data_IF_770973937598
#
_entry.id   IF_770973937598
#
_cell.length_a   1.000
_cell.length_b   1.000
_cell.length_c   1.000
_cell.angle_alpha   90.00
_cell.angle_beta   90.00
_cell.angle_gamma   90.00
#
_symmetry.space_group_name_H-M   'P 1'
#
loop_
_entity.id
_entity.type
_entity.pdbx_description
1 polymer ?
#
# COMPACT_ATOMS: atom_id res chain seq x y z
N UNK A 1 -3.75 -5.42 -2.59
CA UNK A 1 -3.52 -3.89 -3.68
C UNK A 1 -5.10 -3.82 -4.03
N UNK A 2 -5.82 -3.28 -4.39
CA UNK A 2 -7.04 -2.74 -5.21
C UNK A 2 -6.80 -3.46 -6.51
N UNK A 3 -5.37 -3.33 -7.08
CA UNK A 3 -5.51 -3.98 -8.49
C UNK A 3 -5.59 -5.49 -8.38
N UNK A 4 -5.18 -6.30 -7.04
CA UNK A 4 -5.34 -7.69 -7.07
C UNK A 4 -6.65 -8.01 -6.69
N UNK A 5 -7.96 -7.18 -6.58
CA UNK A 5 -9.10 -7.45 -6.59
C UNK A 5 -10.01 -7.23 -8.03
N UNK A 6 -9.66 -6.43 -9.07
CA UNK A 6 -9.71 -6.05 -9.68
C UNK A 6 -9.91 -7.66 -10.79
N UNK A 7 -8.46 -7.63 -10.52
CA UNK A 7 -7.85 -8.51 -11.93
C UNK A 7 -8.44 -10.04 -12.15
N UNK A 8 -9.54 -10.60 -11.61
CA UNK A 8 -9.83 -11.58 -11.88
C UNK A 8 -9.14 -13.01 -11.68
N UNK A 9 -8.43 -12.80 -10.95
CA UNK A 9 -7.40 -14.24 -10.65
C UNK A 9 -6.21 -14.16 -11.81
N UNK A 10 -5.83 -12.73 -12.58
CA UNK A 10 -4.30 -12.95 -12.98
C UNK A 10 -4.06 -11.43 -13.20
N UNK A 11 -2.73 -11.21 -12.51
CA UNK A 11 -2.16 -10.14 -12.57
C UNK A 11 -1.31 -9.88 -13.78
N UNK A 12 -1.33 -8.79 -14.64
CA UNK A 12 -0.80 -8.71 -16.01
C UNK A 12 0.90 -7.95 -15.69
N UNK A 13 1.81 -8.41 -16.66
CA UNK A 13 3.09 -7.85 -16.75
C UNK A 13 3.35 -6.67 -16.23
N UNK A 14 2.33 -5.69 -17.03
CA UNK A 14 1.97 -4.73 -16.53
C UNK A 14 1.98 -3.71 -15.59
N UNK A 15 1.20 -4.37 -14.75
CA UNK A 15 1.31 -4.09 -12.87
C UNK A 15 2.17 -4.59 -12.38
N UNK A 16 2.89 -5.09 -12.58
CA UNK A 16 4.18 -5.74 -11.58
C UNK A 16 5.21 -4.87 -12.68
N UNK A 17 5.26 -4.73 -13.43
CA UNK A 17 6.77 -3.51 -14.59
C UNK A 17 5.90 -2.31 -14.97
N UNK A 18 5.27 -1.74 -13.99
CA UNK A 18 4.45 -0.73 -14.49
C UNK A 18 5.60 0.58 -15.82
N UNK A 19 6.99 0.48 -15.93
CA UNK A 19 7.57 1.29 -16.48
C UNK A 19 7.39 0.41 -17.65
N UNK A 20 7.20 1.25 -19.44
CA UNK A 20 7.09 0.61 -20.12
C UNK A 20 8.45 -0.08 -21.00
N UNK A 21 9.59 0.83 -21.09
CA UNK A 21 10.81 1.00 -21.17
C UNK A 21 11.44 -0.40 -20.66
N UNK A 22 11.44 -0.51 -19.05
CA UNK A 22 11.85 -1.67 -18.51
C UNK A 22 11.45 -2.91 -19.11
N UNK A 23 9.88 -2.90 -19.18
CA UNK A 23 9.05 -4.32 -19.24
C UNK A 23 9.35 -4.72 -20.45
N UNK A 24 9.43 -3.37 -21.67
CA UNK A 24 9.81 -4.21 -22.99
C UNK A 24 11.32 -4.15 -23.25
N UNK A 25 12.40 -4.10 -22.30
CA UNK A 25 14.01 -4.35 -22.14
C UNK A 25 13.60 -5.95 -21.43
N UNK A 26 12.72 -6.38 -20.41
CA UNK A 26 12.41 -7.58 -20.01
C UNK A 26 11.93 -8.48 -21.14
N UNK A 27 10.68 -8.13 -21.85
CA UNK A 27 10.36 -8.66 -22.78
C UNK A 27 11.43 -9.35 -24.33
N UNK A 28 12.28 -8.50 -24.45
CA UNK A 28 13.63 -8.28 -25.29
C UNK A 28 14.63 -9.47 -25.34
N UNK A 29 14.58 -9.69 -23.81
CA UNK A 29 15.63 -10.69 -23.25
C UNK A 29 16.48 -9.65 -22.62
N UNK A 30 16.95 -8.89 -22.52
CA UNK A 30 18.08 -8.07 -21.83
C UNK A 30 18.50 -8.46 -20.91
N UNK A 31 17.68 -9.19 -19.70
CA UNK A 31 17.86 -9.31 -18.46
C UNK A 31 17.76 -10.93 -18.54
N UNK A 32 19.32 -11.29 -18.30
CA UNK A 32 19.33 -12.96 -18.27
C UNK A 32 18.63 -13.45 -16.82
N UNK A 33 18.41 -12.70 -15.56
CA UNK A 33 18.05 -12.79 -14.60
C UNK A 33 17.05 -11.85 -13.51
N UNK A 34 16.00 -12.95 -13.22
CA UNK A 34 14.85 -12.43 -12.24
C UNK A 34 14.72 -12.88 -11.08
N UNK A 35 15.23 -11.70 -9.82
CA UNK A 35 15.35 -12.42 -8.54
C UNK A 35 13.55 -11.68 -7.74
N UNK A 36 13.16 -12.98 -7.28
CA UNK A 36 11.72 -12.27 -6.30
C UNK A 36 12.51 -12.42 -5.54
N UNK A 37 11.52 -11.81 -4.39
CA UNK A 37 11.87 -11.58 -2.89
C UNK A 37 10.56 -11.24 -2.02
N UNK A 38 10.43 -12.13 -1.07
CA UNK A 38 9.55 -11.60 0.02
C UNK A 38 10.18 -11.39 1.07
N UNK A 39 9.43 -11.75 2.48
CA UNK A 39 9.73 -10.51 3.47
C UNK A 39 10.95 -11.60 4.16
N UNK A 40 11.03 -13.13 4.38
CA UNK A 40 11.78 -14.14 5.18
C UNK A 40 11.56 -15.41 4.60
N UNK A 41 10.91 -15.56 3.01
CA UNK A 41 10.99 -16.91 2.88
C UNK A 41 12.04 -17.35 2.39
N UNK A 42 12.94 -19.11 2.99
CA UNK A 42 14.13 -19.56 2.06
C UNK A 42 13.87 -20.11 1.18
N UNK A 43 12.77 -21.16 0.21
CA UNK A 43 12.87 -21.50 -0.53
C UNK A 43 11.29 -21.62 -1.29
N UNK A 44 11.52 -21.85 -2.65
CA UNK A 44 9.96 -21.29 -3.42
C UNK A 44 8.85 -21.92 -2.89
N UNK A 45 8.53 -23.39 -2.16
CA UNK A 45 8.21 -24.12 -1.38
C UNK A 45 6.91 -23.34 -0.36
N UNK A 46 7.63 -22.94 0.40
CA UNK A 46 7.13 -21.93 1.64
C UNK A 46 6.28 -20.75 1.08
N UNK A 47 6.15 -20.27 -0.53
CA UNK A 47 5.83 -18.78 -0.99
C UNK A 47 3.93 -19.37 -0.94
N UNK A 48 2.85 -18.72 -0.82
CA UNK A 48 1.82 -18.93 -0.59
C UNK A 48 1.68 -19.11 -1.93
N UNK A 49 0.84 -19.62 -2.53
CA UNK A 49 0.48 -20.50 -3.61
C UNK A 49 -0.18 -19.05 -4.60
N UNK A 50 -0.97 -18.68 -3.65
CA UNK A 50 -2.07 -17.29 -3.79
C UNK A 50 -1.22 -16.17 -3.46
N UNK A 51 -0.10 -15.96 -2.96
CA UNK A 51 0.35 -14.90 -2.57
C UNK A 51 1.02 -14.01 -3.64
N UNK A 52 1.23 -12.72 -3.04
CA UNK A 52 1.90 -11.68 -4.39
C UNK A 52 3.05 -11.94 -5.02
N UNK A 53 4.12 -12.77 -4.57
CA UNK A 53 5.40 -12.81 -5.30
C UNK A 53 4.58 -14.10 -6.58
N UNK A 54 4.47 -15.45 -5.61
CA UNK A 54 3.69 -15.89 -6.63
C UNK A 54 2.94 -15.82 -8.13
N UNK A 55 1.66 -14.62 -7.53
CA UNK A 55 1.06 -14.13 -8.52
C UNK A 55 2.45 -13.19 -9.98
N UNK A 56 3.15 -12.34 -8.44
CA UNK A 56 4.45 -11.93 -10.18
C UNK A 56 5.33 -13.18 -10.88
N UNK A 57 5.32 -14.09 -10.23
CA UNK A 57 6.37 -15.29 -10.86
C UNK A 57 5.22 -15.71 -11.71
N UNK A 58 4.22 -16.04 -11.57
CA UNK A 58 3.19 -16.60 -12.70
C UNK A 58 2.66 -15.59 -13.92
N UNK A 59 2.82 -13.93 -13.61
CA UNK A 59 2.47 -13.28 -14.79
C UNK A 59 3.95 -13.22 -15.33
N UNK A 60 5.25 -13.41 -14.97
CA UNK A 60 6.30 -13.50 -15.97
C UNK A 60 6.29 -14.57 -16.65
N UNK A 61 5.88 -15.52 -15.84
CA UNK A 61 5.68 -17.14 -16.55
C UNK A 61 5.23 -17.24 -17.97
N UNK A 62 3.47 -16.41 -17.86
CA UNK A 62 2.81 -15.97 -19.28
C UNK A 62 3.30 -15.21 -19.91
N UNK A 63 4.59 -15.00 -19.87
CA UNK A 63 5.24 -13.90 -20.74
C UNK A 63 6.84 -14.37 -20.88
N UNK A 64 7.36 -14.88 -21.73
CA UNK A 64 8.21 -16.11 -21.48
C UNK A 64 9.51 -14.85 -21.93
N UNK A 65 10.42 -14.51 -21.34
CA UNK A 65 11.34 -13.11 -21.87
C UNK A 65 13.12 -14.10 -22.10
N UNK A 66 12.96 -15.26 -21.73
CA UNK A 66 14.66 -16.06 -21.73
C UNK A 66 15.04 -15.77 -20.25
N UNK A 67 14.47 -15.39 -19.56
CA UNK A 67 15.39 -14.83 -18.48
C UNK A 67 14.72 -16.14 -17.27
N UNK A 68 16.03 -16.25 -16.54
CA UNK A 68 15.97 -17.42 -15.28
C UNK A 68 15.62 -16.64 -13.84
N UNK A 69 14.58 -17.56 -13.14
CA UNK A 69 13.82 -17.22 -12.59
C UNK A 69 14.46 -17.44 -11.08
N UNK A 70 14.86 -17.05 -9.97
CA UNK A 70 15.01 -17.21 -8.83
C UNK A 70 14.27 -16.37 -7.51
N UNK A 71 14.25 -17.02 -6.29
CA UNK A 71 14.00 -16.58 -5.13
C UNK A 71 15.52 -16.09 -4.33
N UNK A 72 15.21 -15.07 -3.87
CA UNK A 72 16.19 -14.62 -2.89
C UNK A 72 15.96 -15.26 -1.52
N UNK A 73 16.87 -16.33 -1.09
CA UNK A 73 16.67 -17.34 0.51
C UNK A 73 16.85 -16.25 1.82
N UNK A 74 15.75 -16.45 2.43
CA UNK A 74 15.68 -15.39 3.65
C UNK A 74 15.22 -14.50 3.50
N UNK A 75 14.50 -13.85 2.10
CA UNK A 75 14.13 -12.54 1.90
C UNK A 75 14.57 -11.35 1.97
N UNK A 76 13.60 -10.31 2.14
CA UNK A 76 14.46 -8.87 2.91
C UNK A 76 14.84 -9.11 4.22
N UNK A 77 14.28 -9.62 5.35
CA UNK A 77 14.75 -9.59 6.61
C UNK A 77 16.04 -10.33 7.09
N UNK A 78 16.84 -11.24 6.01
CA UNK A 78 18.00 -11.63 6.02
C UNK A 78 18.88 -10.65 4.97
N UNK A 79 18.56 -10.00 3.80
CA UNK A 79 19.29 -9.47 2.91
C UNK A 79 19.36 -8.11 3.71
N UNK A 80 18.69 -7.24 4.40
CA UNK A 80 18.87 -5.94 5.17
C UNK A 80 19.67 -6.18 6.61
N UNK A 81 19.51 -7.49 6.63
CA UNK A 81 20.78 -7.43 7.97
C UNK A 81 22.13 -7.57 7.76
N UNK A 82 22.20 -8.62 6.49
CA UNK A 82 23.74 -8.49 6.10
C UNK A 82 24.04 -7.72 5.19
N UNK A 83 23.22 -7.10 4.34
CA UNK A 83 23.89 -5.79 3.56
C UNK A 83 23.24 -4.59 3.53
N UNK A 84 23.10 -4.13 4.78
CA UNK A 84 22.18 -2.49 4.70
C UNK A 84 22.52 -1.86 4.09
N UNK A 85 23.87 -1.06 3.55
CA UNK A 85 24.06 -0.38 2.74
C UNK A 85 23.89 -0.66 1.11
N UNK A 86 23.22 -1.43 0.93
CA UNK A 86 22.56 -1.86 -0.27
C UNK A 86 20.83 -1.92 -0.32
N UNK A 87 20.58 -1.76 0.35
CA UNK A 87 19.04 -1.48 1.20
C UNK A 87 18.80 0.27 0.74
N UNK A 88 18.11 0.86 -0.18
CA UNK A 88 17.06 2.22 0.17
C UNK A 88 16.12 2.40 1.32
N UNK A 89 16.86 3.04 2.31
CA UNK A 89 15.61 3.98 3.30
C UNK A 89 14.84 4.18 2.64
N UNK A 90 13.45 4.19 3.08
CA UNK A 90 12.63 4.65 2.31
C UNK A 90 13.13 6.31 2.43
N UNK A 91 12.95 7.37 1.82
CA UNK A 91 12.93 8.55 2.08
C UNK A 91 11.32 9.52 2.80
N UNK A 92 11.28 9.19 4.12
CA UNK A 92 10.18 9.37 4.09
C UNK A 92 9.45 10.70 2.88
N UNK A 93 8.46 10.46 2.62
CA UNK A 93 7.82 12.19 2.14
C UNK A 93 8.23 13.05 2.38
N UNK A 94 9.28 13.70 1.66
CA UNK A 94 9.42 15.76 2.20
C UNK A 94 8.37 15.93 2.57
N UNK A 95 7.13 15.31 2.60
CA UNK A 95 5.49 16.28 2.80
C UNK A 95 4.44 16.03 3.61
N UNK A 96 5.10 15.32 4.12
CA UNK A 96 4.14 14.86 5.91
C UNK A 96 4.65 15.64 7.25
N UNK A 97 5.55 16.49 6.73
CA UNK A 97 5.64 17.05 8.44
C UNK A 97 5.17 18.25 8.34
N UNK A 98 4.32 18.91 8.49
CA UNK A 98 3.14 19.91 8.67
C UNK A 98 3.68 20.47 10.10
N UNK A 99 4.13 21.70 9.98
CA UNK A 99 4.71 22.44 10.94
C UNK A 99 3.63 22.72 11.64
N UNK A 100 3.12 21.80 13.50
CA UNK A 100 2.87 21.31 14.55
C UNK A 100 2.66 23.55 15.17
N UNK A 101 1.79 24.01 14.56
CA UNK A 101 1.42 25.62 14.83
C UNK A 101 0.85 25.41 16.29
N UNK A 102 1.82 25.60 17.23
CA UNK A 102 1.80 25.83 18.55
C UNK A 102 0.84 26.58 18.37
N UNK A 103 -0.62 26.53 18.90
CA UNK A 103 -1.40 27.21 19.28
C UNK A 103 -2.75 26.56 19.25
N UNK A 104 -3.58 25.90 20.87
CA UNK A 104 -4.01 26.46 21.64
C UNK A 104 -4.06 25.64 23.08
N UNK A 105 -3.44 26.30 23.90
CA UNK A 105 -3.49 25.81 25.13
C UNK A 105 -5.50 25.61 25.68
N UNK A 106 -5.53 24.04 25.81
CA UNK A 106 -6.74 24.04 26.68
C UNK A 106 -6.98 24.51 28.07
N UNK A 107 -7.73 25.54 28.41
CA UNK A 107 -8.07 26.10 29.97
C UNK A 107 -8.99 25.33 29.74
N UNK A 108 -9.34 24.57 30.86
CA UNK A 108 -10.01 23.88 31.51
C UNK A 108 -11.62 23.61 30.93
N UNK A 109 -12.37 22.75 31.17
CA UNK A 109 -13.25 22.21 31.54
C UNK A 109 -14.08 21.09 31.58
N UNK A 110 -13.57 19.58 31.77
CA UNK A 110 -14.64 18.58 31.57
C UNK A 110 -15.16 17.80 30.94
N UNK A 111 -14.70 16.85 30.07
CA UNK A 111 -14.80 15.39 29.69
C UNK A 111 -13.85 14.94 29.02
N UNK A 112 -14.27 13.64 29.70
CA UNK A 112 -13.57 12.52 29.70
C UNK A 112 -13.51 11.72 28.14
N UNK A 113 -13.33 12.00 27.06
CA UNK A 113 -13.26 11.49 25.84
C UNK A 113 -11.91 11.49 25.23
N UNK A 114 -10.39 10.83 25.58
CA UNK A 114 -9.24 10.64 24.65
C UNK A 114 -9.17 10.90 23.12
N UNK A 115 -9.55 11.40 22.46
CA UNK A 115 -9.77 10.90 20.88
C UNK A 115 -8.42 11.24 20.78
N UNK A 116 -7.75 9.45 19.90
CA UNK A 116 -6.74 8.99 19.44
C UNK A 116 -6.03 10.54 19.01
N UNK A 117 -4.69 10.63 18.67
CA UNK A 117 -3.91 11.97 18.13
C UNK A 117 -4.09 11.84 16.91
N UNK A 118 -5.01 11.04 15.83
CA UNK A 118 -4.92 10.89 14.70
C UNK A 118 -6.01 11.49 14.37
N UNK A 119 -7.06 11.44 15.47
CA UNK A 119 -8.46 12.38 15.22
C UNK A 119 -8.74 13.70 15.67
N UNK A 120 -7.48 13.89 15.97
CA UNK A 120 -7.28 15.52 16.14
C UNK A 120 -7.39 16.64 15.22
N UNK A 121 -7.74 16.19 13.84
CA UNK A 121 -7.76 16.71 12.49
C UNK A 121 -8.61 16.31 11.78
N UNK A 122 -8.48 16.95 10.69
CA UNK A 122 -9.37 16.40 9.11
C UNK A 122 -8.48 14.54 8.42
N UNK A 123 -9.45 14.18 7.87
CA UNK A 123 -8.55 13.28 7.47
C UNK A 123 -7.68 13.27 6.47
N UNK A 124 -6.82 12.74 6.28
CA UNK A 124 -5.27 13.13 5.04
C UNK A 124 -5.62 12.88 4.02
N UNK A 125 -5.52 13.57 2.52
CA UNK A 125 -5.54 13.50 1.46
C UNK A 125 -4.01 12.53 1.04
N UNK A 126 -4.09 11.20 0.31
CA UNK A 126 -3.13 10.77 -0.01
C UNK A 126 -2.93 10.14 -1.60
N UNK A 127 -3.87 10.90 -2.35
CA UNK A 127 -4.00 11.14 -3.44
C UNK A 127 -5.01 12.03 -3.84
N UNK A 128 -5.57 12.84 -5.14
CA UNK A 128 -6.05 13.86 -5.67
C UNK A 128 -7.72 13.06 -5.14
N UNK A 129 -8.25 13.54 -4.59
CA UNK A 129 -10.06 12.72 -4.22
C UNK A 129 -9.54 11.54 -3.27
N UNK A 130 -8.76 11.16 -2.70
CA UNK A 130 -8.58 9.85 -1.80
C UNK A 130 -8.45 10.49 -0.74
N UNK A 131 -8.66 10.24 0.40
CA UNK A 131 -8.63 10.30 2.00
C UNK A 131 -8.38 9.83 2.32
N UNK A 132 -7.72 9.27 3.66
CA UNK A 132 -7.16 8.23 4.36
C UNK A 132 -8.13 9.12 5.92
N UNK A 133 -9.13 7.88 6.48
CA UNK A 133 -9.55 8.73 7.62
C UNK A 133 -9.72 7.73 8.99
N UNK A 134 -10.46 7.96 10.04
CA UNK A 134 -10.61 6.93 11.02
C UNK A 134 -11.90 6.91 10.48
N UNK A 135 -12.18 6.32 11.88
CA UNK A 135 -14.18 6.02 11.86
C UNK A 135 -14.93 7.21 12.56
N UNK A 136 -13.95 7.93 13.11
CA UNK A 136 -14.71 9.14 13.54
C UNK A 136 -14.98 9.47 12.53
N UNK A 137 -13.94 10.10 11.27
CA UNK A 137 -14.19 10.85 10.07
C UNK A 137 -15.18 10.45 9.16
N UNK A 138 -14.96 9.09 9.29
CA UNK A 138 -16.04 8.54 8.39
C UNK A 138 -17.61 8.37 9.00
N UNK A 139 -18.17 8.79 10.26
CA UNK A 139 -19.20 9.23 10.93
C UNK A 139 -19.47 10.55 10.76
N UNK A 140 -18.96 11.30 10.21
CA UNK A 140 -19.29 12.91 10.10
C UNK A 140 -20.00 13.32 8.63
N UNK A 141 -21.44 12.99 8.36
CA UNK A 141 -21.32 13.41 6.97
C UNK A 141 -21.72 15.12 6.27
N UNK A 142 -21.35 16.07 7.18
CA UNK A 142 -20.86 17.27 6.65
C UNK A 142 -19.44 17.14 6.71
N UNK A 143 -18.51 16.64 6.82
CA UNK A 143 -17.19 17.02 6.60
C UNK A 143 -17.42 15.76 5.95
N UNK A 144 -17.36 14.75 5.01
CA UNK A 144 -17.16 14.00 4.31
C UNK A 144 -17.86 14.98 2.53
N UNK A 145 -19.39 15.49 2.90
CA UNK A 145 -19.91 16.70 1.87
C UNK A 145 -19.14 17.59 1.90
N UNK A 146 -18.32 18.66 2.69
CA UNK A 146 -17.28 19.38 2.49
C UNK A 146 -16.30 19.40 1.93
N UNK A 147 -15.65 17.57 1.97
CA UNK A 147 -14.36 17.10 1.18
C UNK A 147 -14.92 16.52 -0.10
N UNK A 148 -15.92 16.45 -0.69
CA UNK A 148 -16.33 16.28 -2.06
C UNK A 148 -16.39 14.69 -2.00
N UNK A 149 -16.92 13.72 -1.07
CA UNK A 149 -16.75 12.56 -0.97
C UNK A 149 -17.56 11.80 -1.22
N UNK A 150 -17.83 10.82 -2.66
CA UNK A 150 -18.42 10.63 -3.25
C UNK A 150 -18.67 9.37 -2.63
N UNK A 151 -17.35 8.68 -2.41
CA UNK A 151 -17.70 6.91 -1.96
C UNK A 151 -16.79 6.76 -0.84
N UNK A 152 -17.50 6.11 0.21
CA UNK A 152 -16.69 5.29 1.53
C UNK A 152 -16.18 3.57 1.50
N UNK A 153 -14.75 3.96 1.35
CA UNK A 153 -14.63 2.16 1.46
C UNK A 153 -14.09 1.87 2.87
N UNK A 154 -14.76 1.43 3.88
CA UNK A 154 -14.40 1.10 5.45
C UNK A 154 -13.77 -0.56 5.02
N UNK A 155 -12.32 -0.75 5.52
CA UNK A 155 -11.64 -1.53 5.47
C UNK A 155 -11.01 -2.12 7.16
N UNK A 156 -11.93 -1.62 7.84
CA UNK A 156 -12.14 -2.59 9.46
C UNK A 156 -12.82 -3.87 9.31
N UNK A 157 -12.57 -4.62 9.68
CA UNK A 157 -13.53 -5.72 10.62
C UNK A 157 -14.08 -5.42 12.09
N UNK A 158 -14.12 -4.27 12.36
CA UNK A 158 -14.36 -3.87 13.72
C UNK A 158 -15.41 -2.63 14.15
N UNK A 159 -15.39 -2.42 12.63
CA UNK A 159 -16.37 -0.89 12.95
C UNK A 159 -17.15 -1.03 11.47
N UNK A 160 -18.95 -0.66 11.72
CA UNK A 160 -19.57 -0.58 11.06
C UNK A 160 -19.67 0.54 10.04
N UNK A 161 -20.17 0.63 9.23
CA UNK A 161 -20.85 1.64 7.79
C UNK A 161 -21.79 2.46 8.58
N UNK A 162 -21.70 4.16 8.67
CA UNK A 162 -22.41 4.84 9.18
C UNK A 162 -23.53 5.34 8.26
N UNK A 163 -22.81 5.36 6.50
CA UNK A 163 -24.02 6.14 5.62
C UNK A 163 -23.60 5.21 4.53
N UNK A 164 -24.03 3.77 4.33
CA UNK A 164 -24.42 2.90 3.28
C UNK A 164 -25.16 3.26 1.99
N UNK A 165 -26.02 3.76 2.15
CA UNK A 165 -27.37 3.93 1.17
C UNK A 165 -26.93 5.80 0.80
N UNK A 166 -25.66 6.40 1.22
CA UNK A 166 -25.46 7.80 0.62
C UNK A 166 -24.07 7.72 -0.25
N UNK A 167 -23.00 6.93 0.10
CA UNK A 167 -21.66 7.00 -0.21
C UNK A 167 -21.41 5.54 -0.82
N UNK A 168 -21.17 5.36 -2.46
CA UNK A 168 -20.94 4.29 -3.34
C UNK A 168 -20.46 4.59 -4.54
#
# INVERSE_FOLDING_TARGET
TIVRRRARGGLGLEHIVPNEDTRNRLLSGEYQSVVFLDDCSLEMGEVKKDGTLMLAVNALCRNPCGASVFLLKGGFDTFSSEFPEMCTKPVPPQGLSLPLSSSCRPNNTDSSCTTPLYDQGGPVEILPFLYLGSAYHASRKDMLDMLGITALINVSSNCPNHFEDHYQ
#
